data_IF_960930726058
#
_entry.id   IF_960930726058
#
_cell.length_a   1.000
_cell.length_b   1.000
_cell.length_c   1.000
_cell.angle_alpha   90.00
_cell.angle_beta   90.00
_cell.angle_gamma   90.00
#
_symmetry.space_group_name_H-M   'P 1'
#
loop_
_entity.id
_entity.type
_entity.pdbx_description
1 polymer ?
#
# COMPACT_ATOMS: atom_id res chain seq x y z
N UNK A 1 -4.09 12.69 58.13
CA UNK A 1 -3.69 13.02 58.05
C UNK A 1 -2.99 11.66 56.56
N UNK A 2 -3.65 11.15 55.79
CA UNK A 2 -2.78 9.66 55.77
C UNK A 2 -3.55 9.14 53.88
N UNK A 3 -4.95 10.74 53.46
CA UNK A 3 -5.31 10.14 52.22
C UNK A 3 -4.52 10.83 50.88
N UNK A 4 -3.38 11.78 51.04
CA UNK A 4 -3.53 12.55 50.32
C UNK A 4 -1.86 11.83 49.49
N UNK A 5 -1.60 10.79 49.95
CA UNK A 5 -0.01 10.69 49.56
C UNK A 5 -0.47 9.93 48.25
N UNK A 6 -1.34 9.08 48.81
CA UNK A 6 -1.59 7.76 47.53
C UNK A 6 -2.11 8.68 46.02
N UNK A 7 -2.88 9.62 45.92
CA UNK A 7 -3.52 10.40 45.11
C UNK A 7 -2.41 10.65 44.08
N UNK A 8 -1.44 11.70 44.97
CA UNK A 8 -0.18 12.06 44.67
C UNK A 8 1.19 11.06 43.98
N UNK A 9 1.06 9.77 44.43
CA UNK A 9 1.92 9.36 43.31
C UNK A 9 1.16 8.46 42.16
N UNK A 10 0.29 8.33 42.21
CA UNK A 10 -1.17 7.60 40.95
C UNK A 10 -0.75 8.61 40.22
N UNK A 11 -1.41 9.52 40.33
CA UNK A 11 -1.20 11.28 39.21
C UNK A 11 0.48 11.19 38.64
N UNK A 12 1.34 10.94 39.69
CA UNK A 12 2.96 10.97 39.10
C UNK A 12 3.10 10.45 38.07
N UNK A 13 2.83 8.38 38.46
CA UNK A 13 3.22 7.70 37.91
C UNK A 13 2.10 7.64 36.63
N UNK A 14 0.70 8.11 36.63
CA UNK A 14 0.24 8.25 35.27
C UNK A 14 0.58 9.17 34.24
N UNK A 15 1.03 10.51 35.09
CA UNK A 15 2.00 11.67 34.00
C UNK A 15 3.34 11.09 33.26
N UNK A 16 4.03 10.45 33.95
CA UNK A 16 5.26 9.48 33.47
C UNK A 16 5.24 8.64 32.63
N UNK A 17 3.96 8.08 32.57
CA UNK A 17 3.53 7.25 31.30
C UNK A 17 2.66 7.63 30.18
N UNK A 18 2.27 8.45 30.48
CA UNK A 18 1.31 9.72 29.36
C UNK A 18 2.62 10.22 28.29
N UNK A 19 3.94 10.64 29.52
CA UNK A 19 4.81 11.36 28.74
C UNK A 19 5.50 10.39 27.84
N UNK A 20 6.06 9.34 28.09
CA UNK A 20 6.52 8.18 27.20
C UNK A 20 5.84 7.74 25.93
N UNK A 21 4.31 7.80 26.23
CA UNK A 21 3.97 7.48 24.86
C UNK A 21 3.91 8.79 23.85
N UNK A 22 3.91 9.78 24.52
CA UNK A 22 3.98 11.37 23.38
C UNK A 22 5.57 11.17 23.29
N UNK A 23 6.76 11.35 23.69
CA UNK A 23 7.88 10.76 23.55
C UNK A 23 7.82 10.08 22.26
N UNK A 24 7.36 8.28 22.14
CA UNK A 24 7.23 7.27 21.37
C UNK A 24 6.95 8.17 20.11
N UNK A 25 5.70 8.80 20.61
CA UNK A 25 4.72 9.18 19.28
C UNK A 25 5.48 10.60 18.53
N UNK A 26 6.10 11.15 19.33
CA UNK A 26 7.05 12.24 18.68
C UNK A 26 6.60 13.75 18.97
N UNK A 27 5.23 13.99 19.21
CA UNK A 27 4.29 14.63 19.70
C UNK A 27 3.67 15.42 20.73
N UNK A 28 3.63 16.77 21.31
CA UNK A 28 2.36 16.70 22.28
C UNK A 28 0.61 16.90 22.01
N UNK A 29 0.35 16.17 22.68
CA UNK A 29 -1.25 16.52 23.12
C UNK A 29 -1.49 16.58 24.20
N UNK A 30 -2.90 17.66 24.14
CA UNK A 30 -3.37 18.24 25.44
C UNK A 30 -4.32 16.94 26.04
N UNK A 31 -4.23 16.43 27.65
CA UNK A 31 -4.81 15.84 28.67
C UNK A 31 -6.08 14.60 27.76
N UNK A 32 -7.07 15.61 27.81
CA UNK A 32 -8.33 15.51 27.60
C UNK A 32 -8.23 15.00 25.94
N UNK A 33 -7.66 15.64 24.95
CA UNK A 33 -7.80 15.36 23.99
C UNK A 33 -6.80 13.72 23.60
N UNK A 34 -5.83 13.31 23.99
CA UNK A 34 -4.77 12.10 24.19
C UNK A 34 -5.69 11.21 25.03
N UNK A 35 -6.66 11.48 25.95
CA UNK A 35 -7.84 10.57 26.55
C UNK A 35 -8.65 10.24 25.90
N UNK A 36 -8.87 10.94 25.11
CA UNK A 36 -10.51 10.71 24.12
C UNK A 36 -9.42 9.46 22.70
N UNK A 37 -8.63 10.19 22.58
CA UNK A 37 -7.60 9.35 21.49
C UNK A 37 -7.44 7.98 21.99
N UNK A 38 -6.96 7.36 23.33
CA UNK A 38 -6.60 6.10 24.03
C UNK A 38 -8.58 5.43 24.35
N UNK A 39 -9.65 6.07 24.22
CA UNK A 39 -10.62 5.73 24.87
C UNK A 39 -11.23 4.83 23.58
N UNK A 40 -11.09 3.67 23.81
CA UNK A 40 -12.21 2.26 23.05
C UNK A 40 -13.49 2.69 23.50
N UNK A 41 -14.68 2.57 22.35
CA UNK A 41 -15.98 2.36 22.60
C UNK A 41 -16.87 1.75 24.11
N UNK A 42 -15.88 0.94 24.24
CA UNK A 42 -16.40 -0.38 25.49
C UNK A 42 -16.07 0.54 26.52
N UNK A 43 -15.14 1.34 26.67
CA UNK A 43 -15.34 1.94 27.75
C UNK A 43 -15.91 3.06 27.78
N UNK A 44 -16.69 3.56 27.29
CA UNK A 44 -17.80 4.90 27.25
C UNK A 44 -19.06 4.37 26.95
N UNK A 45 -19.19 3.36 26.62
CA UNK A 45 -20.05 2.48 27.00
C UNK A 45 -20.24 2.17 28.40
N UNK A 46 -19.63 1.82 29.24
CA UNK A 46 -19.29 1.49 31.00
C UNK A 46 -19.61 3.15 31.37
N UNK A 47 -19.10 3.75 31.21
CA UNK A 47 -18.69 5.70 31.61
C UNK A 47 -19.33 6.38 30.75
N UNK A 48 -20.94 6.92 31.14
CA UNK A 48 -21.49 7.83 30.51
C UNK A 48 -20.96 9.08 30.30
N UNK A 49 -21.03 9.75 29.30
CA UNK A 49 -20.21 10.96 29.21
C UNK A 49 -18.75 10.89 28.83
N UNK A 50 -17.83 9.57 28.61
CA UNK A 50 -16.64 9.91 28.33
C UNK A 50 -16.86 9.65 26.67
N UNK A 51 -15.75 10.22 25.91
CA UNK A 51 -15.54 10.38 24.52
C UNK A 51 -14.81 8.85 23.87
N UNK A 52 -15.08 8.48 22.93
CA UNK A 52 -14.57 7.44 22.24
C UNK A 52 -13.10 7.96 21.41
N UNK A 53 -12.61 6.93 20.39
CA UNK A 53 -11.70 7.48 19.83
C UNK A 53 -12.17 7.57 18.10
N UNK A 54 -13.52 6.79 17.82
CA UNK A 54 -13.55 6.52 16.24
C UNK A 54 -13.64 7.93 15.50
N UNK A 55 -14.19 8.77 16.04
CA UNK A 55 -14.22 9.84 15.53
C UNK A 55 -12.65 10.54 15.14
N UNK A 56 -11.95 10.53 16.13
CA UNK A 56 -10.55 10.69 15.47
C UNK A 56 -9.44 10.05 14.87
N UNK A 57 -9.59 8.30 14.66
CA UNK A 57 -9.74 7.24 13.83
C UNK A 57 -9.78 7.39 12.70
N UNK A 58 -11.11 7.74 12.41
CA UNK A 58 -11.86 8.33 11.13
C UNK A 58 -11.04 9.30 10.32
N UNK A 59 -10.68 10.21 11.14
CA UNK A 59 -9.80 11.39 10.88
C UNK A 59 -8.72 11.27 10.41
N UNK A 60 -7.95 10.27 11.32
CA UNK A 60 -7.10 9.99 11.21
C UNK A 60 -6.58 9.01 10.15
N UNK A 61 -7.32 8.31 9.83
CA UNK A 61 -6.87 7.49 8.28
C UNK A 61 -7.14 8.06 7.80
N UNK A 62 -7.85 9.21 7.18
CA UNK A 62 -7.74 9.73 6.40
C UNK A 62 -6.48 10.65 5.83
N UNK A 63 -5.74 11.55 7.01
CA UNK A 63 -4.40 11.86 7.09
C UNK A 63 -3.40 11.21 6.93
N UNK A 64 -3.25 9.81 7.48
CA UNK A 64 -2.14 8.53 6.92
C UNK A 64 -2.58 8.43 5.69
N UNK A 65 -3.71 8.22 5.03
CA UNK A 65 -3.98 7.55 3.53
C UNK A 65 -2.95 8.62 2.80
N UNK A 66 -3.85 10.24 2.89
CA UNK A 66 -2.94 11.37 2.15
C UNK A 66 -1.44 11.44 2.33
N UNK A 67 -0.90 11.32 3.31
CA UNK A 67 0.62 11.62 3.38
C UNK A 67 1.40 10.39 3.28
N UNK A 68 0.94 9.02 3.26
CA UNK A 68 1.49 7.66 2.44
C UNK A 68 1.24 8.03 1.36
N UNK A 69 0.34 8.39 0.51
CA UNK A 69 0.19 8.18 -0.78
C UNK A 69 0.94 9.51 -1.58
N UNK A 70 0.96 10.73 -1.05
CA UNK A 70 2.33 11.68 -1.17
C UNK A 70 3.37 11.34 -1.15
N UNK A 71 3.67 10.75 -0.38
CA UNK A 71 5.09 10.05 0.00
C UNK A 71 5.71 9.12 -1.25
N UNK A 72 4.54 7.92 -1.27
CA UNK A 72 4.44 7.09 -2.83
C UNK A 72 4.58 8.10 -4.09
N UNK A 73 3.81 8.59 -4.37
CA UNK A 73 3.70 9.60 -5.58
C UNK A 73 5.28 10.20 -5.64
N UNK A 74 5.49 10.71 -4.53
CA UNK A 74 6.85 11.38 -4.80
C UNK A 74 8.20 10.84 -5.21
N UNK A 75 8.11 9.66 -4.41
CA UNK A 75 8.93 8.46 -4.52
C UNK A 75 9.54 7.39 -5.24
N UNK A 76 8.22 7.31 -6.39
CA UNK A 76 8.06 6.77 -7.17
C UNK A 76 7.30 7.03 -8.73
N UNK A 77 7.73 7.86 -9.41
CA UNK A 77 7.46 8.34 -10.23
C UNK A 77 6.92 7.35 -11.97
N UNK A 78 7.54 6.71 -12.06
CA UNK A 78 7.27 5.47 -12.90
C UNK A 78 6.10 4.46 -12.66
N UNK A 79 5.73 4.39 -11.28
CA UNK A 79 4.38 3.43 -11.19
C UNK A 79 3.14 3.89 -11.32
N UNK A 80 2.39 3.00 -11.80
CA UNK A 80 1.44 2.80 -12.08
C UNK A 80 -0.01 3.00 -10.65
N UNK A 81 -0.92 3.68 -11.05
CA UNK A 81 -1.68 3.47 -9.73
C UNK A 81 -2.29 2.49 -8.56
N UNK A 82 -2.20 1.24 -9.56
CA UNK A 82 -2.18 0.24 -9.31
C UNK A 82 -1.19 -0.54 -8.23
N UNK A 83 -0.26 0.01 -8.74
CA UNK A 83 0.96 -0.04 -7.76
C UNK A 83 1.03 0.46 -6.62
N UNK A 84 1.02 1.69 -6.84
CA UNK A 84 1.16 2.41 -5.56
C UNK A 84 0.23 2.46 -4.50
N UNK A 85 -1.29 2.33 -5.15
CA UNK A 85 -2.63 1.61 -4.13
C UNK A 85 -1.60 0.80 -3.34
N UNK A 86 -1.02 -0.68 -3.70
CA UNK A 86 -1.11 -2.05 -3.30
C UNK A 86 0.05 -1.42 -1.98
N UNK A 87 0.84 -0.68 -3.01
CA UNK A 87 1.95 -0.48 -1.87
C UNK A 87 1.62 0.24 -0.54
N UNK A 88 0.72 1.40 -0.83
CA UNK A 88 0.15 1.97 0.27
C UNK A 88 -0.72 1.24 1.36
N UNK A 89 -1.70 0.08 1.19
CA UNK A 89 -2.70 -0.60 1.22
C UNK A 89 -1.70 -1.74 2.91
N UNK A 90 -0.58 -2.20 1.94
CA UNK A 90 0.50 -2.62 2.68
C UNK A 90 0.98 -2.07 3.72
N UNK A 91 1.69 -1.14 3.30
CA UNK A 91 2.47 -0.16 4.41
C UNK A 91 1.89 0.30 5.36
N UNK A 92 0.37 0.79 5.68
CA UNK A 92 -0.92 1.03 6.67
C UNK A 92 -1.94 -0.10 6.90
N UNK A 93 -1.49 -1.24 6.64
CA UNK A 93 -2.59 -1.90 7.32
C UNK A 93 -3.09 -2.33 8.25
N UNK A 94 -3.65 -3.08 8.83
CA UNK A 94 -3.85 -3.35 9.90
C UNK A 94 -2.57 -3.64 10.73
N UNK A 95 -2.10 -5.18 9.75
CA UNK A 95 -0.43 -5.61 10.50
C UNK A 95 0.45 -4.94 11.00
N UNK A 96 0.21 -3.73 10.16
CA UNK A 96 1.67 -2.94 9.77
C UNK A 96 1.69 -1.85 11.12
N UNK A 97 -0.13 -1.28 11.31
CA UNK A 97 0.14 -0.27 11.94
C UNK A 97 -0.41 -0.97 13.59
N UNK A 98 -0.90 -1.99 13.56
CA UNK A 98 -0.72 -3.04 14.62
C UNK A 98 0.47 -3.50 15.63
N UNK A 99 1.79 -3.65 14.83
CA UNK A 99 2.88 -3.86 15.28
C UNK A 99 4.02 -2.44 15.38
N UNK A 100 3.36 -1.49 15.11
CA UNK A 100 3.87 -0.10 14.82
C UNK A 100 3.90 0.72 16.74
N UNK A 101 2.19 0.35 17.08
CA UNK A 101 1.73 0.21 18.09
C UNK A 101 2.17 -0.55 19.07
N UNK A 102 2.49 -1.68 18.81
CA UNK A 102 3.92 -2.78 19.79
C UNK A 102 4.19 -2.12 20.21
N UNK A 103 5.38 -2.23 19.22
CA UNK A 103 6.81 -2.03 18.91
C UNK A 103 7.30 -0.85 19.38
N UNK A 104 6.72 0.64 18.75
CA UNK A 104 7.07 1.47 19.08
C UNK A 104 6.39 2.90 19.85
N UNK A 105 5.34 2.63 19.52
CA UNK A 105 4.51 3.57 20.65
C UNK A 105 4.23 2.29 22.11
N UNK A 106 4.17 1.14 22.16
CA UNK A 106 3.99 0.26 23.11
C UNK A 106 2.66 0.62 23.89
N UNK A 107 1.63 1.00 23.10
CA UNK A 107 0.09 1.18 23.55
C UNK A 107 -0.49 1.20 24.22
N UNK A 108 -0.33 -0.30 23.90
CA UNK A 108 -1.75 -1.30 24.80
C UNK A 108 -1.81 -1.21 26.09
N UNK A 109 -0.68 -0.38 27.12
CA UNK A 109 -0.68 0.09 28.70
C UNK A 109 -1.31 1.24 28.75
N UNK A 110 -2.01 2.01 27.67
CA UNK A 110 -2.66 3.26 27.60
C UNK A 110 -3.77 2.95 27.23
N UNK A 111 -4.22 2.06 26.73
CA UNK A 111 -5.65 1.89 26.11
C UNK A 111 -7.04 1.53 27.23
N UNK A 112 -7.94 2.66 27.07
CA UNK A 112 -8.60 2.65 28.20
C UNK A 112 -10.17 2.05 27.69
N UNK A 113 -10.26 0.35 28.31
CA UNK A 113 -11.28 -0.46 28.15
C UNK A 113 -12.53 -0.92 28.76
N UNK A 114 -13.60 -1.21 28.53
CA UNK A 114 -14.66 -1.64 29.33
C UNK A 114 -13.90 -2.77 29.81
N UNK A 115 -14.63 -3.37 30.92
CA UNK A 115 -13.81 -4.69 31.68
C UNK A 115 -14.28 -6.07 30.80
N UNK A 116 -15.59 -6.27 29.93
CA UNK A 116 -15.41 -7.45 29.02
C UNK A 116 -14.46 -7.15 27.69
N UNK A 117 -14.23 -6.25 27.33
CA UNK A 117 -13.04 -5.76 26.11
C UNK A 117 -11.00 -6.48 26.65
N UNK A 118 -11.38 -5.81 27.94
CA UNK A 118 -10.02 -6.18 28.81
C UNK A 118 -9.94 -7.84 29.17
N UNK A 119 -10.86 -8.04 29.37
CA UNK A 119 -10.72 -9.33 29.74
C UNK A 119 -10.44 -10.32 28.61
N UNK A 120 -11.19 -10.08 27.04
CA UNK A 120 -10.84 -10.66 26.13
C UNK A 120 -9.41 -10.27 25.47
N UNK A 121 -8.24 -9.60 25.71
CA UNK A 121 -7.05 -8.99 25.91
C UNK A 121 -7.10 -8.15 24.73
N UNK A 122 -8.10 -7.11 24.94
CA UNK A 122 -8.23 -5.83 23.74
C UNK A 122 -7.04 -5.39 24.45
N UNK A 123 -6.30 -5.19 24.85
CA UNK A 123 -4.74 -4.07 24.67
C UNK A 123 -3.77 -4.45 23.73
N UNK A 124 -4.26 -5.83 23.54
CA UNK A 124 -3.50 -6.05 22.19
C UNK A 124 -3.96 -6.96 20.66
N UNK A 125 -5.05 -7.03 21.08
CA UNK A 125 -5.96 -6.77 19.46
C UNK A 125 -5.68 -6.11 18.81
N UNK A 126 -5.23 -6.68 17.77
CA UNK A 126 -4.66 -5.56 16.09
C UNK A 126 -5.47 -4.64 15.87
N UNK A 127 -6.85 -5.20 15.33
CA UNK A 127 -7.64 -4.22 15.06
C UNK A 127 -7.66 -2.70 16.32
N UNK A 128 -7.93 -3.32 17.43
CA UNK A 128 -7.99 -1.90 18.33
C UNK A 128 -6.38 -1.52 18.50
N UNK A 129 -5.52 -1.72 18.72
CA UNK A 129 -3.98 -0.89 18.41
C UNK A 129 -4.06 -0.07 17.02
N UNK A 130 -4.51 -0.45 15.73
CA UNK A 130 -4.39 -0.23 14.77
C UNK A 130 -5.28 1.46 14.56
N UNK A 131 -6.74 0.93 15.16
CA UNK A 131 -7.16 1.99 15.54
C UNK A 131 -6.76 3.26 16.51
N UNK A 132 -6.07 2.54 17.55
CA UNK A 132 -5.20 4.03 18.71
C UNK A 132 -4.07 4.80 17.33
N UNK A 133 -3.32 3.88 16.97
CA UNK A 133 -2.36 4.86 15.28
C UNK A 133 -3.35 5.86 14.97
N UNK A 134 -4.20 5.67 14.52
CA UNK A 134 -4.85 6.62 13.59
C UNK A 134 -5.55 7.76 14.25
N UNK A 135 -6.30 7.01 15.45
CA UNK A 135 -6.79 8.36 16.55
C UNK A 135 -5.56 8.70 17.33
N UNK A 136 -4.51 8.44 16.99
CA UNK A 136 -3.50 9.88 18.04
C UNK A 136 -3.04 10.02 16.69
N UNK A 137 -2.98 9.67 15.27
CA UNK A 137 -2.60 10.91 14.15
C UNK A 137 -3.55 11.89 13.65
N UNK A 138 -5.23 11.39 14.43
CA UNK A 138 -6.59 12.39 14.31
C UNK A 138 -5.81 13.27 15.11
N UNK A 139 -5.65 13.09 16.57
CA UNK A 139 -5.58 13.84 17.32
C UNK A 139 -4.72 15.26 17.40
N UNK A 140 -3.14 14.09 16.68
CA UNK A 140 -2.24 15.39 16.42
C UNK A 140 -2.32 16.59 15.58
N UNK A 141 -3.40 15.69 14.83
CA UNK A 141 -4.33 16.76 13.26
C UNK A 141 -4.82 18.04 14.01
N UNK A 142 -5.89 17.55 14.72
CA UNK A 142 -7.08 18.51 15.14
C UNK A 142 -5.89 19.51 16.40
N UNK A 143 -5.17 19.08 17.18
CA UNK A 143 -4.22 20.04 17.40
C UNK A 143 -3.39 21.19 16.82
N UNK A 144 -2.57 20.30 16.25
CA UNK A 144 -1.57 21.18 15.67
C UNK A 144 -1.32 20.81 13.90
N UNK A 145 -2.56 20.78 13.57
CA UNK A 145 -3.00 20.74 11.95
C UNK A 145 -2.07 19.83 11.46
N UNK A 146 -1.95 19.52 10.06
CA UNK A 146 -1.23 19.05 8.82
C UNK A 146 0.25 19.07 8.54
N UNK A 147 0.94 20.13 9.19
CA UNK A 147 2.51 19.96 8.99
C UNK A 147 2.87 19.31 10.32
N UNK A 148 2.18 19.22 11.36
CA UNK A 148 2.37 18.42 12.57
C UNK A 148 2.25 17.03 12.35
N UNK A 149 1.07 16.68 11.84
CA UNK A 149 0.61 15.46 11.32
C UNK A 149 1.29 14.51 10.16
N UNK A 150 1.49 15.35 9.83
CA UNK A 150 2.73 14.64 8.23
C UNK A 150 4.06 14.37 9.09
N UNK A 151 4.48 15.31 10.08
CA UNK A 151 5.76 15.00 10.69
C UNK A 151 5.44 13.78 11.61
N UNK A 152 4.38 13.50 12.37
CA UNK A 152 4.20 12.12 13.01
C UNK A 152 3.81 10.91 12.09
N UNK A 153 2.83 11.11 11.20
CA UNK A 153 3.45 10.06 9.92
C UNK A 153 4.69 9.35 9.37
N UNK A 154 5.17 10.49 8.98
CA UNK A 154 6.35 10.27 8.82
C UNK A 154 7.18 9.30 9.92
N UNK A 155 7.28 9.68 11.25
CA UNK A 155 8.08 9.42 12.01
C UNK A 155 7.34 7.55 12.10
N UNK A 156 6.23 7.35 12.45
CA UNK A 156 5.97 6.03 12.46
C UNK A 156 5.66 4.96 11.30
N UNK A 157 5.57 5.82 9.97
CA UNK A 157 5.43 5.16 8.86
C UNK A 157 6.46 4.88 7.58
N UNK A 158 7.51 5.70 7.75
CA UNK A 158 9.03 5.53 6.79
C UNK A 158 9.36 4.41 6.88
N UNK A 159 9.43 3.92 7.45
CA UNK A 159 10.35 2.54 7.83
C UNK A 159 9.68 1.67 7.16
N UNK A 160 8.41 1.40 7.21
CA UNK A 160 7.54 0.91 6.53
C UNK A 160 7.07 0.56 5.55
N UNK A 161 7.23 1.96 5.03
CA UNK A 161 7.00 2.63 3.52
C UNK A 161 7.85 2.07 2.69
N UNK A 162 9.59 2.23 3.37
CA UNK A 162 10.54 1.67 2.55
C UNK A 162 10.99 0.32 2.68
N UNK A 163 10.59 -0.44 3.94
CA UNK A 163 10.21 -1.78 3.41
C UNK A 163 9.89 -2.37 2.53
N UNK A 164 8.34 -1.79 2.06
CA UNK A 164 7.47 -2.32 0.84
C UNK A 164 7.98 -1.93 -0.23
N UNK A 165 8.58 -0.57 0.08
CA UNK A 165 9.27 -0.18 -1.35
C UNK A 165 10.44 -1.09 -2.28
N UNK A 166 11.28 -1.73 -1.27
CA UNK A 166 12.81 -2.45 -1.43
C UNK A 166 11.74 -3.89 -1.66
N UNK A 167 10.94 -4.24 -1.03
CA UNK A 167 9.72 -5.42 -1.40
C UNK A 167 9.81 -5.38 -2.95
N UNK A 168 10.06 -4.37 -3.71
CA UNK A 168 9.22 -4.16 -5.15
C UNK A 168 7.79 -4.56 -5.49
N UNK A 169 8.28 -4.65 -7.03
CA UNK A 169 6.33 -4.68 -6.79
C UNK A 169 5.85 -5.73 -6.98
N UNK A 170 6.41 -6.49 -5.81
CA UNK A 170 6.42 -7.85 -4.87
C UNK A 170 4.32 -8.50 -5.10
N UNK A 171 3.75 -7.29 -5.15
CA UNK A 171 2.51 -7.71 -5.06
C UNK A 171 1.83 -7.95 -6.72
N UNK A 172 2.24 -7.66 -7.86
CA UNK A 172 1.98 -8.29 -9.08
C UNK A 172 3.23 -8.44 -9.78
N UNK A 173 4.41 -9.65 -9.41
CA UNK A 173 5.21 -9.77 -10.59
C UNK A 173 5.40 -9.92 -11.74
N UNK A 174 3.69 -10.59 -11.51
CA UNK A 174 3.30 -10.89 -13.53
C UNK A 174 3.00 -9.55 -14.38
N UNK A 175 2.26 -8.73 -13.49
CA UNK A 175 1.93 -7.24 -14.30
C UNK A 175 3.34 -6.42 -14.50
N UNK A 176 3.85 -6.30 -13.08
CA UNK A 176 5.05 -5.59 -13.57
C UNK A 176 6.41 -6.63 -14.38
N UNK A 177 6.25 -7.28 -14.57
CA UNK A 177 7.25 -7.86 -15.73
C UNK A 177 6.64 -7.74 -16.82
N UNK A 178 5.36 -7.45 -17.09
CA UNK A 178 4.56 -7.40 -18.50
C UNK A 178 4.68 -6.09 -18.96
N UNK A 179 4.42 -4.87 -17.85
CA UNK A 179 4.89 -3.71 -18.14
C UNK A 179 6.27 -3.19 -18.47
N UNK A 180 7.21 -3.71 -17.79
CA UNK A 180 8.93 -3.78 -18.11
C UNK A 180 9.33 -4.50 -19.16
N UNK A 181 8.41 -5.44 -19.68
CA UNK A 181 9.01 -6.30 -20.96
C UNK A 181 8.58 -5.70 -22.05
N UNK A 182 7.04 -5.01 -22.36
CA UNK A 182 6.63 -3.79 -23.07
C UNK A 182 7.27 -2.53 -23.35
N UNK A 183 7.45 -1.95 -22.25
CA UNK A 183 8.56 -1.25 -22.27
C UNK A 183 10.04 -1.36 -22.45
N UNK A 184 10.79 -2.08 -22.90
CA UNK A 184 11.61 -2.45 -23.52
C UNK A 184 11.23 -3.05 -25.09
N UNK A 185 10.64 -3.09 -25.69
CA UNK A 185 10.21 -3.78 -26.77
C UNK A 185 10.31 -4.61 -26.92
N UNK A 186 10.17 -6.12 -25.53
CA UNK A 186 9.48 -7.28 -26.01
C UNK A 186 8.70 -7.68 -25.81
N UNK A 187 7.82 -8.91 -26.37
CA UNK A 187 5.96 -9.35 -26.23
C UNK A 187 5.90 -9.58 -24.52
N UNK A 188 4.90 -9.73 -24.89
CA UNK A 188 3.74 -10.73 -23.83
C UNK A 188 4.48 -11.61 -23.01
N UNK A 189 4.71 -11.28 -21.83
CA UNK A 189 5.54 -12.84 -21.20
C UNK A 189 4.61 -14.12 -20.68
N UNK A 190 5.03 -15.03 -21.64
CA UNK A 190 4.59 -16.47 -21.31
C UNK A 190 5.19 -17.19 -20.33
N UNK A 191 4.04 -17.89 -19.86
CA UNK A 191 4.52 -19.01 -18.28
C UNK A 191 4.54 -20.48 -19.12
N UNK A 192 5.86 -21.05 -19.34
CA UNK A 192 5.44 -22.73 -19.50
C UNK A 192 5.45 -23.14 -17.98
N UNK A 193 4.41 -24.30 -17.75
CA UNK A 193 4.70 -24.59 -16.54
C UNK A 193 4.50 -26.29 -16.70
N UNK A 194 5.32 -26.78 -15.71
CA UNK A 194 6.06 -27.92 -15.24
C UNK A 194 5.76 -28.35 -13.70
N UNK A 195 5.56 -29.39 -13.11
CA UNK A 195 5.52 -30.28 -12.14
C UNK A 195 6.11 -31.28 -11.84
N UNK A 196 6.60 -31.81 -10.74
CA UNK A 196 7.73 -32.70 -9.93
C UNK A 196 7.40 -33.05 -8.69
N UNK A 197 8.07 -34.52 -8.40
CA UNK A 197 7.33 -34.54 -6.59
C UNK A 197 6.32 -35.70 -6.69
N UNK A 198 6.07 -36.68 -5.86
CA UNK A 198 5.08 -37.30 -5.43
C UNK A 198 3.40 -36.29 -5.05
N UNK A 199 2.56 -37.04 -5.03
CA UNK A 199 1.17 -36.03 -5.35
C UNK A 199 0.98 -35.25 -3.56
N UNK A 200 2.02 -35.53 -2.47
CA UNK A 200 1.91 -35.24 -1.32
C UNK A 200 3.02 -33.99 -1.41
N UNK A 201 3.86 -34.12 -2.02
CA UNK A 201 4.51 -32.76 -2.25
C UNK A 201 5.40 -32.38 -3.04
N UNK A 202 4.38 -32.16 -3.87
CA UNK A 202 4.36 -31.67 -5.98
C UNK A 202 5.09 -30.39 -5.89
N UNK A 203 6.04 -29.95 -6.54
CA UNK A 203 6.46 -28.74 -6.70
C UNK A 203 6.87 -28.08 -7.99
N UNK A 204 5.87 -26.77 -8.18
CA UNK A 204 5.58 -26.56 -9.54
C UNK A 204 7.00 -25.87 -9.79
N UNK A 205 6.90 -25.81 -11.67
CA UNK A 205 7.98 -24.80 -11.70
C UNK A 205 7.50 -23.98 -12.82
N UNK A 206 7.88 -22.69 -12.97
CA UNK A 206 7.43 -21.78 -14.45
C UNK A 206 8.52 -21.55 -15.00
N UNK A 207 8.54 -21.52 -15.91
CA UNK A 207 9.35 -20.80 -17.11
C UNK A 207 9.10 -19.43 -17.87
N UNK A 208 9.48 -18.51 -17.54
CA UNK A 208 9.25 -17.51 -18.25
C UNK A 208 9.97 -17.13 -19.67
N UNK A 209 9.24 -16.69 -20.85
CA UNK A 209 9.70 -16.44 -22.37
C UNK A 209 9.03 -15.12 -22.51
N UNK A 210 10.32 -14.28 -23.38
CA UNK A 210 9.00 -12.72 -23.96
C UNK A 210 8.24 -13.11 -25.38
N UNK A 211 7.56 -12.71 -25.50
CA UNK A 211 6.83 -12.32 -26.98
C UNK A 211 6.81 -13.74 -27.55
N UNK A 212 7.34 -13.66 -28.85
CA UNK A 212 7.27 -15.03 -29.73
C UNK A 212 8.98 -16.04 -29.32
N UNK A 213 10.28 -15.47 -28.46
CA UNK A 213 10.60 -15.88 -28.29
C UNK A 213 10.40 -17.49 -27.11
N UNK A 214 11.46 -18.18 -27.78
CA UNK A 214 11.51 -19.61 -26.80
C UNK A 214 12.67 -19.45 -25.81
N UNK A 215 13.49 -18.41 -25.62
CA UNK A 215 14.77 -18.25 -24.71
C UNK A 215 13.77 -18.14 -23.54
N UNK A 216 14.00 -19.03 -22.43
CA UNK A 216 13.75 -18.86 -21.04
C UNK A 216 14.42 -17.70 -20.83
N UNK A 217 13.85 -16.95 -20.23
CA UNK A 217 14.24 -15.57 -19.40
C UNK A 217 14.60 -15.93 -17.98
N UNK A 218 13.79 -16.44 -17.21
CA UNK A 218 13.59 -16.86 -15.88
C UNK A 218 12.93 -18.21 -15.65
N UNK A 219 13.16 -18.70 -14.26
CA UNK A 219 12.57 -20.13 -14.06
C UNK A 219 12.47 -19.73 -12.20
N UNK A 220 11.09 -19.82 -12.02
CA UNK A 220 10.71 -20.22 -10.20
C UNK A 220 9.99 -20.95 -10.12
N UNK A 221 10.05 -21.46 -8.95
CA UNK A 221 9.86 -22.48 -8.11
C UNK A 221 8.03 -21.99 -7.41
N UNK A 222 7.68 -23.10 -6.96
CA UNK A 222 6.75 -23.14 -5.64
C UNK A 222 5.71 -24.34 -5.41
N UNK A 223 4.90 -24.03 -4.43
CA UNK A 223 4.43 -24.90 -3.27
C UNK A 223 2.92 -25.00 -4.27
N UNK A 224 2.87 -24.15 -5.74
CA UNK A 224 1.42 -24.57 -6.37
C UNK A 224 2.03 -23.38 -7.66
N UNK A 225 1.22 -23.47 -8.60
CA UNK A 225 1.22 -22.53 -10.07
C UNK A 225 1.65 -21.18 -9.73
N UNK A 226 0.94 -20.88 -9.13
CA UNK A 226 0.58 -19.02 -8.70
C UNK A 226 1.95 -19.21 -8.06
N UNK A 227 2.59 -19.59 -6.98
CA UNK A 227 3.58 -18.94 -6.61
C UNK A 227 4.87 -19.38 -7.57
N UNK A 228 4.90 -20.61 -8.32
CA UNK A 228 5.84 -20.71 -9.51
C UNK A 228 5.66 -20.24 -9.95
N UNK A 229 4.62 -19.04 -10.37
CA UNK A 229 4.98 -17.96 -11.06
C UNK A 229 5.18 -16.85 -11.00
N UNK A 230 4.79 -16.54 -9.92
CA UNK A 230 5.37 -15.15 -9.01
C UNK A 230 6.76 -15.43 -8.75
N UNK A 231 7.17 -16.45 -8.30
CA UNK A 231 8.68 -16.33 -8.40
C UNK A 231 9.74 -16.20 -9.72
N UNK A 232 9.16 -16.79 -10.93
CA UNK A 232 9.53 -16.82 -12.15
C UNK A 232 9.37 -15.23 -12.71
N UNK A 233 8.40 -14.80 -12.07
CA UNK A 233 8.40 -13.45 -12.85
C UNK A 233 8.86 -12.26 -12.56
N UNK A 234 9.14 -12.62 -10.78
CA UNK A 234 10.08 -11.63 -10.15
C UNK A 234 11.72 -11.83 -10.99
N UNK A 235 11.98 -13.48 -10.67
CA UNK A 235 13.51 -13.39 -11.21
C UNK A 235 13.45 -12.96 -12.96
N UNK A 236 12.18 -12.94 -13.87
CA UNK A 236 12.14 -12.24 -14.86
C UNK A 236 12.57 -10.73 -15.17
N UNK A 237 11.74 -10.35 -14.41
CA UNK A 237 11.73 -8.76 -13.97
C UNK A 237 13.20 -7.90 -13.78
N UNK A 238 14.06 -8.90 -12.72
CA UNK A 238 15.38 -8.45 -12.12
C UNK A 238 16.24 -8.94 -13.47
N UNK A 239 15.89 -10.28 -14.14
CA UNK A 239 16.97 -10.34 -15.05
C UNK A 239 16.41 -9.09 -16.60
N UNK A 240 15.57 -8.59 -16.66
CA UNK A 240 15.54 -7.77 -17.71
C UNK A 240 16.74 -6.21 -17.81
N UNK A 241 17.04 -5.98 -15.84
CA UNK A 241 17.90 -4.86 -16.08
C UNK A 241 19.42 -5.11 -16.59
N UNK A 242 19.46 -6.30 -16.77
CA UNK A 242 20.84 -6.56 -17.66
C UNK A 242 20.77 -6.56 -19.06
N UNK A 243 19.27 -6.81 -19.52
CA UNK A 243 19.02 -6.69 -21.00
C UNK A 243 18.81 -5.62 -22.20
N UNK A 244 19.66 -5.00 -23.02
CA UNK A 244 19.57 -3.81 -23.72
C UNK A 244 18.00 -4.34 -24.28
N UNK A 245 17.26 -2.82 -24.41
CA UNK A 245 15.77 -2.65 -25.37
C UNK A 245 15.70 -3.59 -26.52
N UNK A 246 14.60 -4.23 -26.89
CA UNK A 246 14.81 -5.11 -27.93
C UNK A 246 14.65 -3.61 -28.89
N UNK A 247 15.25 -3.68 -30.34
CA UNK A 247 15.14 -2.25 -31.74
C UNK A 247 13.71 -2.46 -31.74
N UNK A 248 12.84 -1.35 -32.00
CA UNK A 248 11.41 -1.29 -32.10
C UNK A 248 11.39 -1.72 -34.00
N UNK A 249 11.50 -2.69 -34.09
CA UNK A 249 10.88 -3.52 -35.65
C UNK A 249 9.66 -2.57 -35.85
N UNK A 250 9.87 -1.09 -36.29
CA UNK A 250 8.97 -0.71 -36.87
C UNK A 250 8.25 -1.01 -38.28
N UNK A 251 7.35 -1.81 -38.37
CA UNK A 251 6.95 -2.48 -39.99
C UNK A 251 5.58 -1.52 -39.94
N UNK A 252 6.95 -0.36 -40.57
CA UNK A 252 5.54 0.63 -41.72
C UNK A 252 4.26 -0.48 -42.26
N UNK A 253 3.40 -0.31 -42.03
CA UNK A 253 2.22 -0.64 -42.57
C UNK A 253 1.96 0.53 -43.97
N UNK A 254 2.58 -0.77 -45.21
CA UNK A 254 2.74 0.57 -46.56
C UNK A 254 0.53 0.29 -46.53
N UNK A 255 0.24 1.14 -46.84
CA UNK A 255 -1.24 1.19 -47.19
C UNK A 255 -0.94 0.77 -48.58
N UNK A 256 -1.36 -0.32 -49.17
CA UNK A 256 -1.34 -0.66 -50.69
C UNK A 256 -2.72 0.74 -51.07
N UNK A 257 -2.72 1.56 -51.58
CA UNK A 257 -3.25 2.44 -52.33
C UNK A 257 -3.72 1.70 -53.90
N UNK A 258 -4.83 0.83 -54.21
CA UNK A 258 -5.08 0.54 -54.99
C UNK A 258 -5.65 1.54 -56.00
N UNK A 259 -4.39 1.99 -57.03
CA UNK A 259 -4.77 2.60 -58.63
C UNK A 259 -5.87 1.72 -59.45
N UNK A 260 -7.46 2.09 -58.97
CA UNK A 260 -7.84 2.13 -60.57
C UNK A 260 -7.58 2.98 -61.32
N UNK A 261 -7.23 2.21 -62.55
CA UNK A 261 -7.02 2.94 -63.80
C UNK A 261 -8.05 2.56 -64.54
N UNK A 262 -9.21 3.38 -65.43
CA UNK A 262 -10.05 2.91 -66.08
C UNK A 262 -10.67 3.93 -66.66
N UNK A 263 -10.55 4.16 -67.23
CA UNK A 263 -10.60 4.95 -68.63
C UNK A 263 -12.37 5.73 -69.23
N UNK A 264 -11.73 6.57 -69.77
CA UNK A 264 -12.66 7.14 -71.05
C UNK A 264 -14.03 7.18 -71.19
N UNK A 265 -15.21 8.22 -71.25
CA UNK A 265 -15.89 8.39 -72.45
C UNK A 265 -16.89 9.47 -72.62
N UNK A 266 -16.59 10.66 -72.84
CA UNK A 266 -17.15 11.54 -74.06
C UNK A 266 -19.04 11.78 -73.73
N UNK A 267 -19.22 12.89 -74.03
CA UNK A 267 -20.55 13.55 -73.72
C UNK A 267 -20.84 14.58 -73.66
N UNK A 268 -20.41 15.93 -73.61
CA UNK A 268 -21.17 16.93 -74.74
C UNK A 268 -22.79 17.31 -73.98
N UNK A 269 -22.88 18.56 -73.94
CA UNK A 269 -23.96 19.67 -73.69
C UNK A 269 -24.66 19.55 -73.21
N UNK A 270 -24.99 20.85 -73.00
CA UNK A 270 -26.45 21.76 -72.41
C UNK A 270 -26.42 22.83 -71.70
N UNK A 271 -26.19 23.81 -71.53
CA UNK A 271 -26.49 25.14 -71.35
C UNK A 271 -28.17 24.88 -70.61
N UNK A 272 -27.97 25.90 -69.73
CA UNK A 272 -28.62 27.07 -69.67
C UNK A 272 -29.86 27.58 -68.18
N UNK A 273 -29.61 28.30 -67.85
CA UNK A 273 -31.02 29.49 -67.32
C UNK A 273 -31.04 28.86 -66.07
N UNK A 274 -31.17 30.13 -65.68
CA UNK A 274 -32.52 31.20 -64.37
C UNK A 274 -33.29 30.04 -63.52
N UNK A 275 -33.13 30.97 -62.49
CA UNK A 275 -33.96 31.66 -61.55
C UNK A 275 -33.28 31.79 -60.22
#
# INVERSE_FOLDING_TARGET
MTQNNADASAVSEGEMTANALLEALGTTLEPDLLVEALTHRSFSHENPGAKNYERLEFLGDAVLELVSTETLYKAHPDMNEGQLAKMRAKAVSEVSLSKIAREKLNAGPYILLGHGESDQGGADKSSILCDIVESLIGATFIQHGIDEARRVVHHLVDETLAEVATEGPALDWKTSLTVKAHGMGFGEPRYQMSVSGPEYAQVFTANVMLGESDEIISTGTGTSKRKAQLAAAEEGWKALDNRKPEAQNVRKHRKHHHKHSGNESNGSNGENTSK
#
